data_IF_630725688784
#
_entry.id   IF_630725688784
#
_cell.length_a   1.000
_cell.length_b   1.000
_cell.length_c   1.000
_cell.angle_alpha   90.00
_cell.angle_beta   90.00
_cell.angle_gamma   90.00
#
_symmetry.space_group_name_H-M   'P 1'
#
loop_
_entity.id
_entity.type
_entity.pdbx_description
1 polymer ?
#
# COMPACT_ATOMS: atom_id res chain seq x y z
N UNK A 1 26.06 20.98 -14.35
CA UNK A 1 25.72 19.38 -14.80
C UNK A 1 26.65 18.33 -13.77
N UNK A 2 25.83 18.11 -12.90
CA UNK A 2 26.36 16.76 -12.23
C UNK A 2 25.45 15.46 -13.21
N UNK A 3 25.77 14.48 -13.18
CA UNK A 3 25.25 13.19 -14.11
C UNK A 3 25.46 12.25 -12.72
N UNK A 4 24.66 11.23 -13.30
CA UNK A 4 24.26 10.22 -12.70
C UNK A 4 24.80 9.74 -11.10
N UNK A 5 23.49 9.14 -10.16
CA UNK A 5 23.43 8.16 -9.67
C UNK A 5 22.69 6.79 -9.50
N UNK A 6 21.47 7.13 -10.21
CA UNK A 6 20.22 6.66 -9.56
C UNK A 6 19.97 4.88 -10.04
N UNK A 7 21.26 4.62 -10.47
CA UNK A 7 20.89 2.61 -11.18
C UNK A 7 21.70 1.86 -10.11
N UNK A 8 22.30 2.01 -9.09
CA UNK A 8 23.10 1.56 -7.64
C UNK A 8 22.21 1.40 -6.40
N UNK A 9 20.92 2.00 -6.24
CA UNK A 9 20.20 2.51 -4.94
C UNK A 9 18.94 1.35 -5.21
N UNK A 10 18.33 1.82 -6.86
CA UNK A 10 17.36 0.76 -7.07
C UNK A 10 17.31 -0.58 -6.97
N UNK A 11 18.65 -1.26 -7.16
CA UNK A 11 18.46 -2.71 -7.50
C UNK A 11 18.41 -3.33 -6.15
N UNK A 12 19.26 -2.63 -4.99
CA UNK A 12 18.93 -3.10 -3.66
C UNK A 12 17.44 -2.93 -3.50
N UNK A 13 16.50 -2.45 -3.73
CA UNK A 13 15.32 -1.68 -2.94
C UNK A 13 14.56 -2.94 -3.82
N UNK A 14 14.34 -2.81 -5.18
CA UNK A 14 13.76 -4.18 -5.89
C UNK A 14 14.17 -5.73 -5.47
N UNK A 15 15.03 -6.01 -4.92
CA UNK A 15 15.42 -6.93 -4.39
C UNK A 15 14.65 -7.52 -3.00
N UNK A 16 14.47 -6.46 -2.40
CA UNK A 16 14.11 -6.36 -0.94
C UNK A 16 12.43 -6.01 -1.02
N UNK A 17 12.02 -5.25 -2.26
CA UNK A 17 10.24 -5.47 -2.36
C UNK A 17 10.22 -7.16 -2.73
N UNK A 18 10.63 -7.77 -3.61
CA UNK A 18 10.35 -8.74 -4.28
C UNK A 18 10.32 -9.67 -2.94
N UNK A 19 11.35 -9.70 -2.00
CA UNK A 19 11.26 -10.85 -0.83
C UNK A 19 10.33 -10.69 0.06
N UNK A 20 9.93 -9.13 0.21
CA UNK A 20 8.27 -8.97 1.09
C UNK A 20 7.26 -9.22 0.80
N UNK A 21 7.22 -9.31 -0.78
CA UNK A 21 6.28 -10.22 -1.25
C UNK A 21 6.05 -11.91 -1.47
N UNK A 22 7.16 -12.35 -0.89
CA UNK A 22 7.22 -13.46 -0.65
C UNK A 22 6.64 -13.59 0.62
N UNK A 23 6.26 -12.99 2.05
CA UNK A 23 5.31 -13.21 3.16
C UNK A 23 4.36 -13.69 2.93
N UNK A 24 3.90 -14.77 3.72
CA UNK A 24 2.84 -15.40 3.93
C UNK A 24 1.48 -14.85 4.88
N UNK A 25 2.53 -13.62 5.63
CA UNK A 25 1.44 -13.29 6.42
C UNK A 25 1.84 -11.40 6.12
N UNK A 26 0.32 -10.67 6.10
CA UNK A 26 0.50 -9.06 5.95
C UNK A 26 -0.85 -8.61 6.50
N UNK A 27 -0.38 -7.62 7.09
CA UNK A 27 -1.62 -6.25 7.21
C UNK A 27 -2.51 -5.84 6.00
N UNK A 28 -3.37 -5.34 5.83
CA UNK A 28 -3.78 -4.64 4.67
C UNK A 28 -4.61 -3.50 5.22
N UNK A 29 -5.40 -2.39 4.62
CA UNK A 29 -6.06 -1.39 4.66
C UNK A 29 -7.48 -1.88 3.89
N UNK A 30 -8.47 -1.71 4.49
CA UNK A 30 -9.78 -2.24 3.87
C UNK A 30 -10.76 -1.10 4.28
N UNK A 31 -11.93 -1.25 3.74
CA UNK A 31 -13.04 -0.07 3.88
C UNK A 31 -14.01 -1.15 4.61
N UNK A 32 -13.61 -2.07 5.23
CA UNK A 32 -14.79 -2.91 6.15
C UNK A 32 -13.99 -3.95 7.00
N UNK A 33 -14.47 -3.79 8.36
CA UNK A 33 -13.75 -4.69 9.33
C UNK A 33 -14.15 -6.30 9.49
N UNK A 34 -14.32 -6.73 7.97
CA UNK A 34 -15.09 -8.17 7.99
C UNK A 34 -14.20 -8.54 6.78
N UNK A 35 -14.02 -9.99 6.60
CA UNK A 35 -14.59 -10.18 5.23
C UNK A 35 -15.75 -10.78 4.84
N UNK A 36 -16.56 -9.92 3.87
CA UNK A 36 -17.81 -10.62 3.28
C UNK A 36 -17.92 -11.70 3.08
N UNK A 37 -18.82 -13.05 3.77
CA UNK A 37 -18.85 -13.94 2.98
C UNK A 37 -20.31 -14.45 2.49
N UNK A 38 -20.65 -14.97 1.43
CA UNK A 38 -21.43 -15.38 0.88
C UNK A 38 -21.99 -14.93 -0.80
N UNK A 39 -22.89 -15.61 -1.75
CA UNK A 39 -23.29 -15.56 -3.23
C UNK A 39 -23.25 -13.76 -3.65
N UNK A 40 -23.58 -12.93 -2.67
CA UNK A 40 -23.71 -11.51 -3.14
C UNK A 40 -22.40 -10.49 -2.76
N UNK A 41 -21.43 -11.35 -2.60
CA UNK A 41 -19.88 -10.40 -2.25
C UNK A 41 -19.44 -9.82 -3.56
N UNK A 42 -20.07 -10.28 -5.16
CA UNK A 42 -19.38 -9.60 -6.11
C UNK A 42 -19.89 -8.73 -6.33
N UNK A 43 -21.05 -8.85 -6.16
CA UNK A 43 -22.36 -7.48 -6.42
C UNK A 43 -22.09 -6.44 -5.44
N UNK A 44 -21.72 -6.52 -4.42
CA UNK A 44 -21.30 -5.81 -3.24
C UNK A 44 -19.57 -4.65 -3.82
N UNK A 45 -18.81 -5.78 -4.11
CA UNK A 45 -17.24 -5.18 -4.38
C UNK A 45 -17.46 -4.55 -5.53
N UNK A 46 -18.43 -5.07 -7.14
CA UNK A 46 -18.85 -4.66 -7.91
C UNK A 46 -19.48 -3.06 -7.64
N UNK A 47 -20.26 -2.68 -6.59
CA UNK A 47 -20.86 -2.02 -6.08
C UNK A 47 -19.88 -0.78 -5.92
N UNK A 48 -19.27 -1.43 -4.78
CA UNK A 48 -17.56 -0.60 -4.25
C UNK A 48 -16.84 0.36 -4.97
N UNK A 49 -16.86 -0.71 -6.45
CA UNK A 49 -16.36 -0.28 -7.12
C UNK A 49 -16.45 0.80 -7.89
N UNK A 50 -17.89 1.06 -8.27
CA UNK A 50 -18.68 1.69 -9.41
C UNK A 50 -19.82 2.82 -8.96
N UNK A 51 -18.55 3.03 -7.32
CA UNK A 51 -19.29 3.76 -6.41
C UNK A 51 -18.57 5.58 -6.24
N UNK A 52 -18.82 6.48 -5.70
CA UNK A 52 -18.08 6.96 -4.85
C UNK A 52 -17.24 6.64 -3.55
N UNK A 53 -17.70 5.19 -3.41
CA UNK A 53 -16.69 4.80 -2.33
C UNK A 53 -15.63 4.95 -3.14
N UNK A 54 -14.90 3.94 -4.34
CA UNK A 54 -13.45 4.12 -5.09
C UNK A 54 -12.84 5.46 -4.62
N UNK A 55 -13.62 6.19 -5.07
CA UNK A 55 -12.73 7.81 -5.43
C UNK A 55 -12.68 7.93 -3.75
N UNK A 56 -13.25 7.62 -2.44
CA UNK A 56 -13.19 8.19 -1.72
C UNK A 56 -11.55 7.64 -0.89
N UNK A 57 -11.89 6.19 -1.14
CA UNK A 57 -11.04 5.00 -0.98
C UNK A 57 -9.25 5.61 -1.92
N UNK A 58 -9.57 5.82 -2.47
CA UNK A 58 -8.54 6.11 -3.56
C UNK A 58 -7.54 7.85 -2.85
N UNK A 59 -8.50 8.31 -2.56
CA UNK A 59 -8.51 10.47 -1.35
C UNK A 59 -7.50 9.65 0.18
N UNK A 60 -8.24 8.49 0.69
CA UNK A 60 -8.02 8.35 1.76
C UNK A 60 -6.83 7.55 1.79
N UNK A 61 -6.08 6.82 1.26
CA UNK A 61 -4.94 6.17 0.64
C UNK A 61 -3.67 7.39 0.57
N UNK A 62 -4.10 8.28 -0.56
CA UNK A 62 -3.36 9.26 -1.13
C UNK A 62 -3.06 10.00 0.19
N UNK A 63 -3.89 10.22 1.07
CA UNK A 63 -3.43 10.79 2.00
C UNK A 63 -2.62 10.48 3.34
N UNK A 64 -3.08 9.10 3.29
CA UNK A 64 -2.54 8.18 4.44
C UNK A 64 -0.57 7.86 3.79
N UNK A 65 -0.37 7.60 1.92
CA UNK A 65 0.83 7.30 1.97
C UNK A 65 1.80 8.34 2.02
N UNK A 66 1.13 9.65 1.52
CA UNK A 66 2.04 11.01 1.60
C UNK A 66 2.60 11.27 2.63
N UNK A 67 1.08 11.05 3.71
CA UNK A 67 1.56 11.70 5.23
C UNK A 67 2.64 10.50 5.82
N UNK A 68 2.91 9.25 5.62
CA UNK A 68 4.20 8.23 5.67
C UNK A 68 5.03 8.90 4.97
N UNK A 69 5.00 9.02 3.44
CA UNK A 69 6.42 9.55 3.05
C UNK A 69 6.90 10.96 3.10
N UNK A 70 5.83 11.37 4.02
CA UNK A 70 6.66 13.03 4.68
C UNK A 70 7.56 13.07 5.62
N UNK A 71 7.08 12.16 6.31
CA UNK A 71 7.22 11.57 7.91
C UNK A 71 9.28 10.90 7.42
N UNK A 72 8.58 9.91 6.54
CA UNK A 72 9.95 8.61 6.80
C UNK A 72 10.46 8.65 5.71
N UNK A 73 11.96 8.43 5.39
CA UNK A 73 12.56 8.29 4.15
C UNK A 73 11.89 6.94 3.62
N UNK A 74 11.72 7.21 2.41
CA UNK A 74 11.04 6.04 1.00
C UNK A 74 11.49 6.26 -0.26
N UNK A 75 11.44 4.91 -0.54
CA UNK A 75 11.63 4.53 -2.21
C UNK A 75 10.05 4.07 -2.64
N UNK A 76 9.71 5.21 -3.75
CA UNK A 76 8.31 4.88 -4.75
C UNK A 76 8.53 4.33 -5.78
N UNK A 77 8.42 2.98 -6.30
CA UNK A 77 8.40 2.32 -7.27
C UNK A 77 6.68 2.15 -8.12
N UNK A 78 6.78 2.47 -9.41
CA UNK A 78 5.64 2.44 -10.41
C UNK A 78 6.02 1.21 -10.77
N UNK A 79 5.19 0.12 -10.82
CA UNK A 79 5.05 -0.57 -11.49
C UNK A 79 4.42 -1.22 -13.08
N UNK A 80 5.01 -2.03 -13.64
CA UNK A 80 4.11 -1.94 -15.39
C UNK A 80 2.71 -2.04 -15.41
N UNK A 81 1.82 -1.12 -16.25
CA UNK A 81 1.42 -1.60 -17.13
C UNK A 81 1.16 -0.71 -18.36
N UNK A 82 1.34 -0.85 -19.53
CA UNK A 82 1.31 -0.38 -20.63
C UNK A 82 0.24 0.85 -20.88
N UNK A 83 -0.92 0.46 -20.67
CA UNK A 83 -2.32 1.63 -20.49
C UNK A 83 -2.33 3.01 -19.38
N UNK A 84 -1.57 2.35 -18.38
CA UNK A 84 -1.36 3.23 -17.42
C UNK A 84 -0.46 4.14 -17.86
N UNK A 85 0.50 4.11 -18.13
CA UNK A 85 1.63 5.44 -19.01
C UNK A 85 1.12 5.79 -20.33
N UNK A 86 0.32 5.65 -20.70
CA UNK A 86 -0.82 5.84 -22.08
C UNK A 86 -1.31 7.46 -21.46
N UNK A 87 -1.80 7.10 -20.24
CA UNK A 87 -2.38 8.10 -19.70
C UNK A 87 -1.45 9.41 -18.42
N UNK A 88 -0.42 8.84 -18.72
CA UNK A 88 0.83 9.44 -17.52
C UNK A 88 2.30 9.34 -18.58
N UNK A 89 2.44 9.88 -19.84
CA UNK A 89 3.38 9.74 -20.45
C UNK A 89 5.16 10.21 -20.31
N UNK A 90 5.26 10.89 -19.41
CA UNK A 90 6.20 11.19 -19.17
C UNK A 90 6.83 10.46 -17.57
N UNK A 91 6.31 9.40 -17.29
CA UNK A 91 6.39 8.65 -16.35
C UNK A 91 6.95 7.35 -17.42
N UNK A 92 7.65 6.20 -16.34
CA UNK A 92 8.36 4.82 -17.14
C UNK A 92 8.42 4.16 -15.76
N UNK A 93 8.18 2.83 -16.24
CA UNK A 93 7.84 1.50 -15.49
C UNK A 93 9.31 1.83 -14.75
N UNK A 94 9.19 1.23 -13.40
CA UNK A 94 10.50 0.81 -12.45
C UNK A 94 11.70 2.05 -12.29
N UNK A 95 10.83 2.70 -12.30
CA UNK A 95 11.66 4.13 -11.92
C UNK A 95 11.24 4.72 -10.63
N UNK A 96 12.13 4.76 -9.67
CA UNK A 96 11.82 5.70 -8.34
C UNK A 96 11.13 7.13 -8.26
N UNK A 97 9.86 7.45 -8.41
CA UNK A 97 9.36 8.54 -8.55
C UNK A 97 9.05 9.60 -7.38
N UNK A 98 9.73 9.15 -6.05
CA UNK A 98 9.84 9.97 -5.21
C UNK A 98 9.96 11.55 -5.11
N UNK A 99 10.62 11.50 -6.14
CA UNK A 99 11.10 12.81 -6.28
C UNK A 99 10.31 13.94 -6.65
N UNK A 100 9.12 13.41 -6.85
CA UNK A 100 7.85 14.17 -7.92
C UNK A 100 7.05 14.84 -6.66
N UNK A 101 6.36 15.89 -6.87
CA UNK A 101 5.87 16.64 -6.53
C UNK A 101 4.67 15.76 -5.60
N UNK A 102 4.55 16.48 -4.28
CA UNK A 102 3.47 15.80 -3.55
C UNK A 102 1.48 15.64 -4.49
N UNK A 103 1.53 16.60 -5.54
CA UNK A 103 0.64 16.51 -6.30
C UNK A 103 0.23 15.50 -7.29
N UNK A 104 1.80 15.38 -7.46
CA UNK A 104 2.25 13.85 -8.57
C UNK A 104 1.53 12.88 -8.40
N UNK A 105 2.28 13.13 -7.29
CA UNK A 105 2.10 11.81 -6.31
C UNK A 105 0.93 11.17 -6.01
N UNK A 106 -0.17 11.82 -5.61
CA UNK A 106 -1.37 12.02 -5.14
C UNK A 106 -1.95 11.52 -6.22
N UNK A 107 -2.04 12.08 -7.42
CA UNK A 107 -2.26 11.55 -9.31
C UNK A 107 -1.98 10.26 -9.49
N UNK A 108 -0.71 10.12 -9.08
CA UNK A 108 -0.63 8.50 -9.49
C UNK A 108 -0.98 7.91 -8.69
N UNK A 109 -1.49 7.67 -7.07
CA UNK A 109 -2.07 6.95 -6.32
C UNK A 109 -3.30 6.54 -6.38
N UNK A 110 -3.52 7.93 -6.64
CA UNK A 110 -5.80 7.96 -7.27
C UNK A 110 -5.79 6.96 -8.68
N UNK A 111 -4.78 7.23 -9.40
CA UNK A 111 -4.88 7.22 -10.65
C UNK A 111 -4.79 4.61 -10.70
N UNK A 112 -3.89 5.07 -9.93
CA UNK A 112 -3.47 3.16 -9.85
C UNK A 112 -4.97 2.64 -9.09
N UNK A 113 -5.54 3.60 -8.03
CA UNK A 113 -6.80 3.02 -7.05
C UNK A 113 -7.72 2.71 -8.32
N UNK A 114 -7.91 3.86 -8.99
CA UNK A 114 -9.30 4.36 -9.42
C UNK A 114 -9.48 3.25 -11.11
N UNK A 115 -8.04 3.46 -11.72
CA UNK A 115 -8.05 2.83 -12.96
C UNK A 115 -7.68 1.33 -12.98
N UNK A 116 -7.01 0.91 -12.25
CA UNK A 116 -6.74 -0.57 -11.66
C UNK A 116 -5.78 -1.15 -12.79
N UNK A 117 -4.81 -0.16 -13.25
CA UNK A 117 -4.05 -0.43 -14.51
C UNK A 117 -2.56 -0.56 -13.93
N UNK A 118 -2.23 -0.45 -12.80
CA UNK A 118 -0.60 -0.47 -12.31
C UNK A 118 -0.54 -0.68 -10.36
N UNK A 119 0.61 -0.28 -10.30
CA UNK A 119 0.63 -0.40 -8.85
C UNK A 119 2.20 0.22 -8.62
N UNK A 120 1.33 1.45 -6.93
CA UNK A 120 2.48 1.87 -6.24
C UNK A 120 3.12 1.03 -5.26
N UNK A 121 4.47 0.91 -5.05
CA UNK A 121 5.11 -0.15 -4.51
C UNK A 121 6.03 1.35 -3.18
N UNK A 122 6.02 1.52 -2.01
CA UNK A 122 6.27 1.75 -1.12
C UNK A 122 7.30 1.34 -0.25
N UNK A 123 8.51 1.49 -0.36
CA UNK A 123 9.49 0.75 0.69
C UNK A 123 9.70 1.88 1.33
N UNK A 124 9.85 1.55 2.89
CA UNK A 124 10.20 2.42 3.96
C UNK A 124 11.43 1.32 4.57
N UNK A 125 12.68 2.27 4.30
CA UNK A 125 13.48 1.01 4.26
C UNK A 125 14.56 0.73 5.64
N UNK A 126 14.16 2.27 6.74
CA UNK A 126 14.32 1.83 7.99
C UNK A 126 13.48 1.48 8.81
N UNK A 127 12.07 1.44 8.33
CA UNK A 127 11.47 0.69 8.94
C UNK A 127 10.89 -0.85 8.65
N UNK A 128 11.64 -1.14 7.42
CA UNK A 128 11.99 -2.47 6.56
C UNK A 128 10.27 -2.91 6.24
N UNK A 129 9.37 -2.13 5.90
CA UNK A 129 8.07 -2.14 5.67
C UNK A 129 7.79 -2.11 4.18
N UNK A 130 6.66 -2.54 3.33
CA UNK A 130 6.63 -2.68 2.51
C UNK A 130 5.24 -2.02 2.05
N UNK A 131 4.59 -0.70 1.73
CA UNK A 131 2.82 -0.58 1.55
C UNK A 131 2.85 -0.42 0.22
N UNK A 132 2.08 -1.39 -0.62
CA UNK A 132 1.96 -1.71 -1.85
C UNK A 132 0.31 -1.43 -1.77
N UNK A 133 0.06 -0.57 -3.50
CA UNK A 133 -0.94 -0.36 -3.75
C UNK A 133 -1.10 -0.45 -5.19
N UNK A 134 -1.74 -1.71 -5.37
CA UNK A 134 -1.83 -2.66 -6.72
C UNK A 134 -3.40 -2.81 -6.95
N UNK A 135 -4.17 -1.40 -7.21
CA UNK A 135 -5.32 -1.08 -7.67
C UNK A 135 -6.55 -1.41 -6.09
N UNK A 136 -7.42 -1.10 -6.92
CA UNK A 136 -9.21 -1.66 -6.03
C UNK A 136 -8.71 -1.38 -4.74
N UNK A 137 -9.70 -1.69 -3.77
CA UNK A 137 -10.04 -1.43 -2.71
C UNK A 137 -9.71 -1.79 -1.11
N UNK A 138 -8.28 -2.06 -1.59
CA UNK A 138 -7.27 -2.78 -0.63
C UNK A 138 -5.97 -2.62 -1.02
N UNK A 139 -5.29 -2.36 -0.12
CA UNK A 139 -4.07 -1.67 0.54
C UNK A 139 -2.99 -2.52 0.95
N UNK A 140 -1.73 -3.44 0.69
CA UNK A 140 -1.11 -4.02 1.29
C UNK A 140 0.18 -3.48 2.12
N UNK A 141 0.37 -3.90 3.72
CA UNK A 141 1.24 -3.68 4.21
C UNK A 141 2.14 -5.21 4.98
N UNK A 142 3.48 -5.24 3.79
CA UNK A 142 4.53 -5.87 4.34
C UNK A 142 5.50 -6.03 5.74
N UNK A 143 5.34 -6.35 6.46
CA UNK A 143 6.50 -6.76 7.50
C UNK A 143 6.10 -5.66 8.38
N UNK A 144 5.31 -4.94 8.65
CA UNK A 144 4.87 -3.58 9.11
C UNK A 144 4.46 -3.75 10.83
N UNK A 145 5.39 -3.12 11.38
CA UNK A 145 5.29 -3.53 13.33
C UNK A 145 5.63 -2.47 13.76
N UNK A 146 5.29 -2.71 15.16
CA UNK A 146 5.59 -1.77 16.38
C UNK A 146 4.73 -0.41 16.15
N UNK A 147 5.80 0.71 16.16
CA UNK A 147 5.54 1.93 16.45
C UNK A 147 5.15 2.46 14.77
N UNK A 148 5.78 2.10 13.98
CA UNK A 148 4.94 1.87 12.47
C UNK A 148 3.39 1.58 12.20
N UNK A 149 3.36 0.28 12.41
CA UNK A 149 2.47 0.01 11.99
C UNK A 149 0.71 0.97 13.04
N UNK A 150 1.51 0.58 14.48
CA UNK A 150 0.82 1.64 15.20
C UNK A 150 0.18 2.81 14.82
N UNK A 151 1.38 4.10 13.84
CA UNK A 151 0.48 5.11 13.55
C UNK A 151 0.07 5.09 12.32
N UNK A 152 0.49 3.99 11.44
CA UNK A 152 -0.48 3.61 10.02
C UNK A 152 -1.98 3.39 10.71
N UNK A 153 -2.40 2.20 12.04
CA UNK A 153 -3.81 2.32 11.97
C UNK A 153 -4.04 3.48 12.62
N UNK A 154 -3.34 4.25 13.43
CA UNK A 154 -4.27 5.68 14.03
C UNK A 154 -4.49 6.42 12.43
N UNK A 155 -3.30 6.92 11.56
CA UNK A 155 -3.94 7.48 10.04
C UNK A 155 -5.37 6.43 9.66
N UNK A 156 -5.30 5.72 9.15
CA UNK A 156 -6.27 4.09 8.40
C UNK A 156 -7.93 4.79 9.65
N UNK A 157 -7.96 4.64 10.85
CA UNK A 157 -8.86 5.14 11.70
C UNK A 157 -9.40 6.47 11.81
N UNK A 158 -8.50 7.35 11.72
CA UNK A 158 -8.74 8.93 11.18
C UNK A 158 -9.64 9.45 9.91
N UNK A 159 -9.15 8.25 9.00
CA UNK A 159 -9.58 8.29 7.91
C UNK A 159 -11.01 7.31 7.41
N UNK A 160 -11.44 6.46 8.82
CA UNK A 160 -12.89 5.61 8.47
C UNK A 160 -12.25 4.48 7.60
N UNK A 161 -10.86 4.10 7.64
CA UNK A 161 -10.48 2.97 7.26
C UNK A 161 -9.88 1.66 8.47
N UNK A 162 -9.90 0.62 8.27
CA UNK A 162 -9.73 -0.91 8.89
C UNK A 162 -8.64 -1.44 8.64
N UNK A 163 -7.53 -1.05 9.51
CA UNK A 163 -6.48 -2.15 9.50
C UNK A 163 -6.67 -3.65 9.55
N UNK A 164 -6.55 -3.93 9.10
CA UNK A 164 -6.88 -5.81 8.94
C UNK A 164 -5.70 -6.71 8.80
N UNK A 165 -5.43 -7.98 9.15
CA UNK A 165 -4.25 -8.72 9.33
C UNK A 165 -5.02 -10.41 8.91
N UNK A 166 -3.72 -10.47 7.48
CA UNK A 166 -4.30 -11.78 6.90
C UNK A 166 -3.22 -12.83 7.68
N UNK A 167 -3.75 -13.91 8.44
CA UNK A 167 -2.53 -15.05 8.53
C UNK A 167 -2.15 -16.21 7.44
N UNK A 168 -0.94 -16.70 8.03
CA UNK A 168 -0.02 -17.64 7.31
C UNK A 168 -1.09 -19.32 6.42
N UNK A 169 -2.62 -19.05 7.75
CA UNK A 169 -3.48 -20.08 7.50
C UNK A 169 -4.56 -19.54 6.79
N UNK A 170 -4.37 -18.16 5.81
CA UNK A 170 -5.45 -17.15 5.26
C UNK A 170 -6.87 -17.38 6.39
N UNK A 171 -6.12 -17.31 7.20
CA UNK A 171 -7.59 -16.06 8.31
C UNK A 171 -7.60 -14.94 8.12
N UNK A 172 -8.73 -14.53 8.38
CA UNK A 172 -8.43 -12.59 8.04
C UNK A 172 -8.85 -12.23 9.39
N UNK A 173 -8.40 -11.32 10.07
CA UNK A 173 -8.47 -10.29 11.39
C UNK A 173 -8.55 -8.79 11.16
N UNK A 174 -9.48 -8.31 12.17
CA UNK A 174 -9.32 -6.92 11.69
C UNK A 174 -8.56 -6.73 13.18
N UNK A 175 -7.19 -5.74 13.42
CA UNK A 175 -6.41 -5.19 14.22
C UNK A 175 -6.72 -4.63 15.17
N UNK A 176 -7.69 -4.68 16.11
CA UNK A 176 -7.75 -4.38 17.23
C UNK A 176 -6.59 -3.48 18.15
N UNK A 177 -5.22 -4.77 18.01
CA UNK A 177 -4.52 -4.03 19.35
C UNK A 177 -3.66 -3.13 19.46
N UNK A 178 -3.51 -2.37 20.20
CA UNK A 178 -2.52 -1.84 20.49
C UNK A 178 -0.85 -2.19 21.37
N UNK A 179 -1.28 -3.74 21.61
CA UNK A 179 -0.23 -4.61 21.90
C UNK A 179 -1.02 -5.36 21.59
N UNK A 180 0.14 -6.83 21.42
CA UNK A 180 -0.27 -7.78 21.55
C UNK A 180 -0.40 -8.51 19.90
N UNK A 181 0.42 -9.42 19.30
CA UNK A 181 0.22 -10.19 18.24
C UNK A 181 -0.23 -11.24 18.83
N UNK A 182 -0.87 -12.40 18.21
CA UNK A 182 -1.02 -13.90 18.80
C UNK A 182 0.20 -14.58 18.60
N UNK A 183 1.19 -14.37 18.23
CA UNK A 183 2.88 -14.65 17.50
C UNK A 183 3.59 -14.41 18.53
N UNK A 184 3.26 -13.39 19.67
CA UNK A 184 4.30 -12.78 20.79
C UNK A 184 4.03 -13.62 21.70
N UNK A 185 3.75 -14.91 21.32
CA UNK A 185 3.82 -16.03 22.64
C UNK A 185 5.07 -16.80 22.22
N UNK A 186 5.99 -16.40 22.28
CA UNK A 186 7.34 -17.35 22.50
C UNK A 186 8.86 -16.67 21.77
N UNK A 187 9.47 -16.08 22.68
CA UNK A 187 10.84 -15.68 22.35
C UNK A 187 11.09 -15.60 24.56
N UNK A 188 12.42 -16.45 24.46
CA UNK A 188 12.76 -16.62 25.76
C UNK A 188 13.18 -15.33 26.41
#
# INVERSE_FOLDING_TARGET
MAKNNNYNESGGSFARIEELHESESWHFLDYVPFHAVGDDILTYDSFLRNSPYLERFANQIGFIALTLVAEYPAVMILTEEDEFFKTHPDLKPEVNIRDLSFEQLNAIIHDVIVQDLSSVQILFPEQDTLLDIAGELQVALYNASGKFLHNIRLLAQRNGLFLMYHAEDDSIYLDETPDNHPGDKNLP
#
